data_IF_602174751009
#
_entry.id   IF_602174751009
#
_cell.length_a   1.000
_cell.length_b   1.000
_cell.length_c   1.000
_cell.angle_alpha   90.00
_cell.angle_beta   90.00
_cell.angle_gamma   90.00
#
_symmetry.space_group_name_H-M   'P 1'
#
loop_
_entity.id
_entity.type
_entity.pdbx_description
1 polymer ?
#
# COMPACT_ATOMS: atom_id res chain seq x y z
N UNK A 1 -5.11 23.67 8.87
CA UNK A 1 -6.13 22.57 9.57
C UNK A 1 -5.41 20.91 8.35
N UNK A 2 -6.59 20.06 8.40
CA UNK A 2 -6.50 18.64 8.29
C UNK A 2 -7.72 18.09 6.90
N UNK A 3 -7.37 17.59 6.08
CA UNK A 3 -8.26 17.46 5.17
C UNK A 3 -8.03 16.02 4.51
N UNK A 4 -8.42 14.77 3.67
CA UNK A 4 -8.35 14.30 3.12
C UNK A 4 -8.88 14.14 1.76
N UNK A 5 -7.88 14.12 0.46
CA UNK A 5 -8.61 14.63 -0.67
C UNK A 5 -7.90 13.41 -1.56
N UNK A 6 -8.88 13.80 -2.75
CA UNK A 6 -8.10 13.16 -4.11
C UNK A 6 -7.90 13.69 -5.09
N UNK A 7 -6.67 14.13 -4.97
CA UNK A 7 -5.58 14.57 -5.96
C UNK A 7 -5.90 14.74 -7.33
N UNK A 8 -6.35 15.51 -8.07
CA UNK A 8 -6.81 15.32 -9.77
C UNK A 8 -5.45 15.87 -10.18
N UNK A 9 -5.02 16.90 -10.14
CA UNK A 9 -3.65 17.46 -10.59
C UNK A 9 -2.23 17.98 -9.90
N UNK A 10 -1.37 18.02 -10.49
CA UNK A 10 -0.55 19.19 -9.56
C UNK A 10 0.78 19.58 -10.76
N UNK A 11 0.62 20.90 -10.50
CA UNK A 11 1.34 21.86 -11.49
C UNK A 11 2.40 22.78 -10.90
N UNK A 12 3.61 22.17 -11.78
CA UNK A 12 4.81 22.74 -11.60
C UNK A 12 4.92 24.18 -12.33
N UNK A 13 4.95 25.09 -11.70
CA UNK A 13 5.65 26.47 -11.95
C UNK A 13 5.87 27.06 -11.55
N UNK A 14 7.12 27.54 -12.88
CA UNK A 14 8.25 28.38 -12.42
C UNK A 14 7.63 29.80 -12.24
N UNK A 15 8.32 30.67 -11.63
CA UNK A 15 8.20 31.97 -11.48
C UNK A 15 8.73 32.84 -12.47
N UNK A 16 9.26 34.06 -12.75
CA UNK A 16 9.94 34.99 -13.53
C UNK A 16 11.76 35.17 -12.83
N UNK A 17 11.21 34.84 -11.03
CA UNK A 17 12.08 34.87 -10.31
C UNK A 17 13.15 34.22 -10.08
N UNK A 18 12.63 32.78 -10.46
CA UNK A 18 13.25 31.61 -10.36
C UNK A 18 12.88 30.30 -9.14
N UNK A 19 11.74 31.07 -8.45
CA UNK A 19 10.52 30.84 -7.56
C UNK A 19 9.87 29.65 -7.95
N UNK A 20 10.20 27.91 -7.11
CA UNK A 20 9.04 27.40 -7.97
C UNK A 20 7.94 26.88 -7.17
N UNK A 21 6.61 27.47 -7.92
CA UNK A 21 5.45 27.19 -6.97
C UNK A 21 4.70 26.06 -7.44
N UNK A 22 4.09 24.77 -6.80
CA UNK A 22 3.50 23.90 -6.74
C UNK A 22 1.90 24.31 -6.20
N UNK A 23 1.10 24.03 -7.52
CA UNK A 23 -0.34 23.50 -7.24
C UNK A 23 -1.10 22.73 -7.33
N UNK A 24 -1.62 21.78 -6.17
CA UNK A 24 -2.29 20.51 -6.00
C UNK A 24 -4.28 21.04 -6.02
N UNK A 25 -4.71 20.47 -7.33
CA UNK A 25 -6.16 20.41 -7.06
C UNK A 25 -6.60 19.34 -7.32
N UNK A 26 -7.77 19.47 -6.07
CA UNK A 26 -8.38 18.31 -5.62
C UNK A 26 -9.45 17.52 -6.67
N UNK A 27 -10.60 16.56 -6.28
CA UNK A 27 -11.49 16.42 -6.91
C UNK A 27 -12.87 17.48 -6.96
N UNK A 28 -12.60 18.46 -5.75
CA UNK A 28 -13.71 19.20 -5.45
C UNK A 28 -13.51 20.69 -6.43
N UNK A 29 -12.00 20.64 -6.75
CA UNK A 29 -11.91 21.95 -7.66
C UNK A 29 -11.05 23.20 -6.48
N UNK A 30 -11.04 22.58 -5.60
CA UNK A 30 -9.85 23.19 -4.38
C UNK A 30 -8.47 23.23 -4.80
N UNK A 31 -7.91 24.18 -4.84
CA UNK A 31 -6.40 24.77 -5.03
C UNK A 31 -5.55 25.19 -3.70
N UNK A 32 -4.62 23.87 -3.72
CA UNK A 32 -3.30 23.89 -2.79
C UNK A 32 -1.79 24.00 -2.96
N UNK A 33 -1.75 25.26 -2.47
CA UNK A 33 -0.49 26.16 -2.59
C UNK A 33 0.92 25.62 -2.07
N UNK A 34 2.17 24.98 -2.27
CA UNK A 34 3.14 25.73 -1.75
C UNK A 34 4.61 25.63 -2.51
N UNK A 35 5.29 26.66 -1.84
CA UNK A 35 6.70 27.07 -2.41
C UNK A 35 7.49 25.98 -1.76
N UNK A 36 7.54 24.95 -1.12
CA UNK A 36 8.41 23.71 -0.54
C UNK A 36 8.65 22.76 -1.55
N UNK A 37 9.37 22.49 -2.49
CA UNK A 37 9.57 21.72 -3.11
C UNK A 37 9.76 20.44 -2.83
N UNK A 38 10.03 19.97 -1.81
CA UNK A 38 9.85 18.85 -0.60
C UNK A 38 8.43 18.38 -0.99
N UNK A 39 7.30 19.40 -0.86
CA UNK A 39 6.32 19.45 -0.42
C UNK A 39 5.50 18.97 -2.09
N UNK A 40 6.22 19.51 -3.14
CA UNK A 40 5.67 19.38 -3.90
C UNK A 40 5.86 18.42 -5.04
N UNK A 41 7.48 17.73 -4.60
CA UNK A 41 7.51 16.67 -5.49
C UNK A 41 6.93 15.42 -4.71
N UNK A 42 7.05 15.45 -3.51
CA UNK A 42 5.61 14.36 -2.91
C UNK A 42 4.18 14.31 -3.07
N UNK A 43 3.84 15.99 -3.05
CA UNK A 43 2.48 15.59 -4.17
C UNK A 43 2.05 14.96 -5.33
N UNK A 44 3.38 15.05 -6.07
CA UNK A 44 3.40 14.05 -7.64
C UNK A 44 2.93 12.82 -7.91
N UNK A 45 3.60 12.27 -6.60
CA UNK A 45 3.30 10.94 -5.57
C UNK A 45 1.91 10.36 -5.82
N UNK A 46 1.35 11.78 -5.13
CA UNK A 46 -0.29 11.57 -5.02
C UNK A 46 -0.84 11.56 -6.66
N UNK A 47 -0.93 12.29 -7.56
CA UNK A 47 -1.60 12.19 -8.87
C UNK A 47 -2.51 11.33 -9.06
N UNK A 48 -3.75 11.15 -8.91
CA UNK A 48 -4.75 10.79 -9.16
C UNK A 48 -4.94 9.45 -8.25
N UNK A 49 -4.74 10.26 -6.96
CA UNK A 49 -4.69 9.21 -5.68
C UNK A 49 -5.43 9.74 -4.65
N UNK A 50 -5.78 9.44 -3.20
CA UNK A 50 -5.96 9.93 -2.11
C UNK A 50 -4.87 9.95 -0.97
N UNK A 51 -4.94 11.71 -0.67
CA UNK A 51 -3.66 11.99 0.31
C UNK A 51 -4.28 12.52 1.42
N UNK A 52 -3.81 12.32 2.09
CA UNK A 52 -4.12 13.25 3.59
C UNK A 52 -3.41 14.53 3.74
N UNK A 53 -3.84 15.82 3.82
CA UNK A 53 -2.90 16.37 3.28
C UNK A 53 -3.47 17.66 4.99
N UNK A 54 -2.29 18.29 5.13
CA UNK A 54 -2.38 19.37 6.08
C UNK A 54 -2.12 20.94 5.55
N UNK A 55 -3.18 22.05 5.84
CA UNK A 55 -3.02 23.36 5.33
C UNK A 55 -3.25 24.52 6.04
N UNK A 56 -3.33 25.54 5.99
CA UNK A 56 -3.77 26.55 6.42
C UNK A 56 -4.43 28.13 5.12
N UNK A 57 -5.00 28.62 6.01
CA UNK A 57 -5.57 29.88 4.90
C UNK A 57 -5.19 31.08 5.27
N UNK A 58 -5.03 31.65 4.44
CA UNK A 58 -4.53 33.15 4.31
C UNK A 58 -5.19 34.14 3.61
N UNK A 59 -5.83 35.30 4.23
CA UNK A 59 -6.62 36.32 3.37
C UNK A 59 -5.60 37.56 3.55
N UNK A 60 -5.32 37.81 2.22
CA UNK A 60 -4.63 38.80 1.86
C UNK A 60 -5.10 39.65 0.77
N UNK A 61 -5.35 41.26 0.80
CA UNK A 61 -5.78 41.82 -0.01
C UNK A 61 -7.41 41.16 -0.81
N UNK A 62 -7.96 40.74 -0.34
CA UNK A 62 -9.33 40.35 -0.41
C UNK A 62 -9.43 38.85 -1.29
N UNK A 63 -7.71 37.94 -1.04
CA UNK A 63 -7.64 36.82 -1.68
C UNK A 63 -7.84 35.94 -0.78
N UNK A 64 -8.73 34.69 -0.82
CA UNK A 64 -8.14 33.61 0.37
C UNK A 64 -7.63 32.71 -0.38
N UNK A 65 -6.24 33.00 0.11
CA UNK A 65 -5.48 32.11 -0.49
C UNK A 65 -4.97 30.39 0.46
N UNK A 66 -4.98 29.01 -0.15
CA UNK A 66 -4.91 27.90 0.89
C UNK A 66 -3.41 27.47 0.36
N UNK A 67 -2.60 27.02 1.63
CA UNK A 67 -1.48 27.11 1.64
C UNK A 67 -1.07 25.77 2.19
N UNK A 68 -0.37 24.80 1.27
CA UNK A 68 -0.16 22.93 1.72
C UNK A 68 1.33 23.07 2.19
N UNK A 69 0.94 22.69 3.89
CA UNK A 69 1.52 22.40 4.65
C UNK A 69 2.73 21.30 5.04
N UNK A 70 1.13 20.05 4.38
CA UNK A 70 2.04 18.68 4.08
C UNK A 70 1.15 18.04 3.29
N UNK A 71 1.43 16.63 3.08
CA UNK A 71 0.83 15.59 1.91
C UNK A 71 1.73 14.50 2.75
N UNK A 72 0.92 13.21 3.10
CA UNK A 72 0.83 12.14 3.39
C UNK A 72 -0.30 11.08 3.04
N UNK A 73 0.29 9.64 2.87
CA UNK A 73 -0.84 8.17 2.58
C UNK A 73 -1.94 9.02 3.54
N UNK A 74 -3.11 8.49 2.21
CA UNK A 74 -4.72 9.02 2.63
C UNK A 74 -4.39 7.76 4.06
N UNK A 75 -5.59 7.92 5.59
CA UNK A 75 -5.34 6.73 6.56
C UNK A 75 -6.21 5.46 5.87
N UNK A 76 -6.07 4.46 6.50
CA UNK A 76 -6.43 2.89 6.07
C UNK A 76 -7.36 2.65 6.22
N UNK A 77 -8.49 3.46 7.03
CA UNK A 77 -9.96 3.56 6.81
C UNK A 77 -10.71 4.34 5.67
N UNK A 78 -10.01 4.90 5.54
CA UNK A 78 -10.30 6.07 4.49
C UNK A 78 -10.03 5.33 2.81
N UNK A 79 -8.91 4.46 2.91
CA UNK A 79 -8.00 3.65 2.04
C UNK A 79 -8.98 2.38 1.50
N UNK A 80 -9.47 1.95 2.80
CA UNK A 80 -10.43 0.65 2.36
C UNK A 80 -12.01 0.72 2.48
N UNK A 81 -12.58 2.11 2.40
CA UNK A 81 -13.61 2.96 2.53
C UNK A 81 -13.59 3.54 0.66
N UNK A 82 -12.67 3.96 0.14
CA UNK A 82 -12.44 3.96 -1.45
C UNK A 82 -12.34 2.93 -1.71
N UNK A 83 -12.08 1.97 -1.65
CA UNK A 83 -11.80 0.15 -2.27
C UNK A 83 -13.24 -0.14 -2.24
N UNK A 84 -14.25 0.40 -1.13
CA UNK A 84 -15.30 -0.33 -1.15
C UNK A 84 -16.64 0.69 -2.23
N UNK A 85 -15.82 2.13 -2.33
CA UNK A 85 -16.75 2.60 -3.32
C UNK A 85 -16.34 2.21 -4.56
N UNK A 86 -15.52 1.88 -4.80
CA UNK A 86 -15.14 1.71 -6.16
C UNK A 86 -15.56 0.60 -6.31
N UNK A 87 -15.76 -0.72 -6.11
CA UNK A 87 -16.49 -1.91 -5.91
C UNK A 87 -18.17 -1.49 -6.27
N UNK A 88 -18.63 -0.24 -6.43
CA UNK A 88 -19.96 -0.15 -7.58
C UNK A 88 -19.91 0.31 -8.45
N UNK A 89 -18.67 0.51 -9.28
CA UNK A 89 -18.60 0.70 -10.93
C UNK A 89 -17.18 -0.11 -11.71
N UNK A 90 -15.88 -0.65 -10.92
CA UNK A 90 -15.28 -1.60 -11.54
C UNK A 90 -14.62 -2.94 -10.45
N UNK A 91 -14.77 -3.77 -9.22
CA UNK A 91 -14.52 -4.37 -8.58
C UNK A 91 -15.49 -5.67 -8.58
N UNK A 92 -14.47 -6.50 -9.10
CA UNK A 92 -15.11 -7.74 -9.54
C UNK A 92 -16.05 -8.69 -7.87
N UNK A 93 -16.83 -8.60 -8.33
CA UNK A 93 -17.59 -9.47 -6.88
C UNK A 93 -16.80 -10.41 -6.17
N UNK A 94 -16.98 -10.60 -5.05
CA UNK A 94 -16.68 -11.96 -3.97
C UNK A 94 -16.57 -13.02 -4.78
N UNK A 95 -18.14 -13.33 -5.62
CA UNK A 95 -18.72 -14.60 -6.12
C UNK A 95 -17.87 -14.64 -7.53
N UNK A 96 -17.46 -13.85 -8.41
CA UNK A 96 -16.06 -13.69 -9.63
C UNK A 96 -15.03 -14.16 -9.30
N UNK A 97 -14.39 -13.28 -8.25
CA UNK A 97 -13.57 -13.83 -7.77
C UNK A 97 -13.01 -15.42 -7.29
N UNK A 98 -14.36 -15.88 -7.02
CA UNK A 98 -14.28 -17.07 -6.25
C UNK A 98 -14.10 -18.50 -8.02
N UNK A 99 -14.37 -17.67 -9.20
CA UNK A 99 -14.47 -18.69 -10.41
C UNK A 99 -13.06 -18.31 -10.97
N UNK A 100 -12.64 -17.29 -10.62
CA UNK A 100 -11.57 -16.78 -10.98
C UNK A 100 -10.41 -17.82 -10.71
N UNK A 101 -10.04 -17.53 -9.48
CA UNK A 101 -8.99 -18.70 -8.93
C UNK A 101 -9.14 -19.82 -9.18
N UNK A 102 -10.87 -20.72 -9.50
CA UNK A 102 -10.74 -21.92 -9.64
C UNK A 102 -10.17 -22.03 -11.11
N UNK A 103 -10.50 -21.15 -11.87
CA UNK A 103 -9.40 -21.31 -13.27
C UNK A 103 -8.34 -21.35 -13.67
N UNK A 104 -7.60 -20.59 -12.39
CA UNK A 104 -6.08 -20.59 -12.46
C UNK A 104 -5.77 -21.59 -11.87
N UNK A 105 -6.41 -21.94 -10.82
CA UNK A 105 -5.98 -23.26 -10.44
C UNK A 105 -5.81 -24.63 -11.46
N UNK A 106 -7.32 -24.25 -12.41
CA UNK A 106 -7.57 -25.74 -13.27
C UNK A 106 -6.46 -26.38 -13.88
N UNK A 107 -4.97 -25.83 -14.09
CA UNK A 107 -4.30 -25.99 -14.66
C UNK A 107 -3.36 -27.42 -14.00
N UNK A 108 -3.56 -27.13 -12.51
CA UNK A 108 -2.81 -27.47 -11.86
C UNK A 108 -3.52 -28.73 -11.36
N UNK A 109 -5.08 -28.84 -11.33
CA UNK A 109 -5.91 -29.42 -10.68
C UNK A 109 -5.76 -30.54 -11.99
N UNK A 110 -5.99 -30.04 -12.84
CA UNK A 110 -6.11 -30.95 -14.08
C UNK A 110 -5.19 -31.99 -14.84
N UNK A 111 -3.71 -31.32 -14.29
CA UNK A 111 -2.64 -31.94 -14.93
C UNK A 111 -2.04 -31.33 -16.10
N UNK A 112 -2.96 -30.54 -16.80
CA UNK A 112 -2.75 -29.88 -18.23
C UNK A 112 -1.46 -29.07 -18.26
N UNK A 113 -1.12 -28.76 -17.16
CA UNK A 113 0.07 -27.65 -16.76
C UNK A 113 1.48 -28.47 -16.80
N UNK A 114 1.98 -29.01 -18.02
CA UNK A 114 2.98 -29.24 -18.34
C UNK A 114 4.15 -28.22 -17.56
N UNK A 115 4.80 -28.64 -16.49
CA UNK A 115 5.84 -27.89 -16.12
C UNK A 115 6.81 -28.42 -17.25
N UNK A 116 7.45 -26.71 -17.40
CA UNK A 116 8.42 -26.66 -18.67
C UNK A 116 9.55 -27.15 -18.47
N UNK A 117 9.69 -27.38 -16.90
CA UNK A 117 10.89 -28.62 -17.20
C UNK A 117 10.72 -29.27 -15.50
N UNK A 118 10.78 -30.48 -15.55
CA UNK A 118 10.97 -31.20 -14.28
C UNK A 118 12.45 -30.56 -13.64
N UNK A 119 12.56 -30.32 -12.59
CA UNK A 119 13.75 -30.66 -11.97
C UNK A 119 13.63 -31.34 -11.55
N UNK A 120 15.56 -32.04 -11.74
CA UNK A 120 15.79 -33.57 -10.78
C UNK A 120 15.50 -34.02 -9.57
N UNK A 121 15.43 -34.62 -8.57
CA UNK A 121 15.26 -34.72 -7.58
C UNK A 121 16.13 -34.06 -6.30
N UNK A 122 17.37 -34.75 -6.97
CA UNK A 122 19.00 -34.16 -6.08
C UNK A 122 19.30 -32.50 -6.39
N UNK A 123 18.68 -32.27 -7.44
CA UNK A 123 18.84 -30.44 -7.52
C UNK A 123 17.91 -29.85 -6.38
N UNK A 124 16.54 -30.50 -6.52
CA UNK A 124 15.82 -30.04 -5.82
C UNK A 124 15.68 -30.07 -4.39
N UNK A 125 16.74 -31.28 -3.55
CA UNK A 125 16.59 -31.66 -2.33
C UNK A 125 17.95 -30.49 -2.15
N UNK A 126 18.63 -30.05 -2.89
CA UNK A 126 19.93 -29.21 -2.23
C UNK A 126 19.25 -27.52 -2.67
N UNK A 127 18.52 -27.66 -2.57
CA UNK A 127 17.52 -25.93 -2.78
C UNK A 127 16.61 -25.99 -1.67
N UNK A 128 16.35 -26.89 -1.07
CA UNK A 128 15.64 -26.83 -0.16
C UNK A 128 16.30 -27.00 1.42
N UNK A 129 17.86 -27.74 1.30
CA UNK A 129 18.64 -28.46 2.08
C UNK A 129 17.94 -27.11 3.17
N UNK A 130 18.99 -25.73 2.94
CA UNK A 130 18.88 -24.50 3.97
C UNK A 130 17.81 -24.39 4.43
N UNK A 131 16.85 -24.49 4.06
CA UNK A 131 15.63 -23.79 4.56
C UNK A 131 15.06 -25.16 5.46
N UNK A 132 15.31 -26.46 5.26
CA UNK A 132 15.10 -27.68 5.94
C UNK A 132 15.99 -27.61 7.61
N UNK A 133 17.52 -27.29 7.16
CA UNK A 133 18.38 -26.95 8.33
C UNK A 133 18.17 -25.85 9.30
N UNK A 134 16.91 -24.66 8.77
CA UNK A 134 16.93 -23.88 9.37
C UNK A 134 15.62 -23.76 10.41
N UNK A 135 14.98 -24.96 10.05
CA UNK A 135 13.53 -24.87 10.57
C UNK A 135 13.79 -25.75 11.48
N UNK A 136 14.77 -26.48 11.13
CA UNK A 136 15.79 -27.84 11.87
C UNK A 136 16.14 -27.23 13.23
N UNK A 137 16.79 -26.40 13.12
CA UNK A 137 17.51 -25.65 14.15
C UNK A 137 16.29 -24.76 14.97
N UNK A 138 15.41 -24.23 14.00
CA UNK A 138 14.30 -22.94 15.22
C UNK A 138 13.31 -24.18 16.00
N UNK A 139 13.00 -25.69 15.72
CA UNK A 139 12.91 -26.55 16.11
C UNK A 139 12.91 -27.33 17.63
N UNK A 140 14.83 -27.39 17.47
CA UNK A 140 15.63 -27.24 18.02
C UNK A 140 15.83 -26.10 19.11
N UNK A 141 15.89 -24.80 19.06
CA UNK A 141 16.25 -23.93 19.67
C UNK A 141 14.86 -23.41 20.65
N UNK A 142 13.60 -23.92 19.94
CA UNK A 142 12.37 -23.79 20.62
C UNK A 142 11.72 -25.00 21.71
N UNK A 143 12.62 -25.97 21.88
CA UNK A 143 12.12 -27.03 22.60
C UNK A 143 12.61 -27.23 23.38
N UNK A 144 14.06 -26.31 24.45
CA UNK A 144 14.87 -26.31 25.60
C UNK A 144 14.29 -24.95 26.57
N UNK A 145 13.67 -24.69 26.11
CA UNK A 145 12.71 -23.48 26.93
C UNK A 145 11.04 -24.16 27.64
N UNK A 146 11.25 -25.16 27.79
CA UNK A 146 10.18 -25.41 28.42
C UNK A 146 10.27 -26.96 29.81
N UNK A 147 11.17 -26.83 30.35
CA UNK A 147 11.38 -27.60 31.35
C UNK A 147 11.57 -27.46 33.05
N UNK A 148 10.21 -26.57 33.41
CA UNK A 148 9.92 -26.74 34.94
C UNK A 148 8.59 -25.72 35.17
N UNK A 149 7.32 -27.23 35.12
CA UNK A 149 6.20 -26.98 35.52
C UNK A 149 6.28 -28.07 36.46
N UNK A 150 6.04 -27.69 37.80
CA UNK A 150 5.34 -29.27 38.87
C UNK A 150 4.07 -28.94 38.84
N UNK A 151 3.89 -29.93 38.60
CA UNK A 151 2.63 -30.38 38.52
C UNK A 151 1.66 -31.34 39.84
N UNK A 152 0.71 -30.73 39.71
CA UNK A 152 0.56 -31.78 41.12
C UNK A 152 0.86 -33.11 41.32
N UNK A 153 1.13 -33.78 42.50
CA UNK A 153 0.95 -34.94 42.93
C UNK A 153 -0.14 -35.12 43.46
N UNK A 154 -1.23 -36.47 43.13
CA UNK A 154 -2.15 -37.03 43.83
C UNK A 154 -1.82 -38.02 44.56
N UNK A 155 -2.60 -37.96 45.68
CA UNK A 155 -2.73 -39.18 46.91
C UNK A 155 -2.60 -39.04 48.51
#
# INVERSE_FOLDING_TARGET
MDAEIQVVEVKEVQSRSGNTRYVVRDADGTEYTTFRPQIGREAHRYEGRRARISYHEEERGGFHNVYLDNIAPASAETAEAAEAADEHHHGKSPDEVGWDTAVEAADWLLGAGETKKAVPPERLYDKLRPFKDLVADDIREGGDEGGDHPRDRPS
#
